data_IF_889304396118
#
_entry.id   IF_889304396118
#
_cell.length_a   1.000
_cell.length_b   1.000
_cell.length_c   1.000
_cell.angle_alpha   90.00
_cell.angle_beta   90.00
_cell.angle_gamma   90.00
#
_symmetry.space_group_name_H-M   'P 1'
#
loop_
_entity.id
_entity.type
_entity.pdbx_description
1 polymer ?
#
# COMPACT_ATOMS: atom_id res chain seq x y z
N UNK A 1 -3.85 5.19 12.41
CA UNK A 1 -4.64 4.52 11.14
C UNK A 1 -3.38 4.60 9.93
N UNK A 2 -3.18 3.73 9.68
CA UNK A 2 -2.69 3.18 8.49
C UNK A 2 -3.04 4.12 7.44
N UNK A 3 -1.93 4.39 6.82
CA UNK A 3 -2.20 5.09 5.45
C UNK A 3 -1.41 4.86 4.38
N UNK A 4 -1.59 4.00 3.10
CA UNK A 4 -0.21 3.80 1.74
C UNK A 4 -1.07 4.74 0.68
N UNK A 5 0.64 5.71 0.36
CA UNK A 5 -0.02 5.97 -1.12
C UNK A 5 0.98 5.99 -2.24
N UNK A 6 0.45 5.52 -3.37
CA UNK A 6 1.38 5.26 -4.44
C UNK A 6 2.64 6.20 -5.05
N UNK A 7 2.10 7.14 -4.58
CA UNK A 7 3.28 8.46 -5.25
C UNK A 7 4.09 8.36 -4.05
N UNK A 8 4.27 8.21 -2.62
CA UNK A 8 5.19 8.12 -2.07
C UNK A 8 6.16 6.76 -1.87
N UNK A 9 6.00 5.79 -3.04
CA UNK A 9 6.52 4.76 -3.33
C UNK A 9 7.09 4.91 -4.83
N UNK A 10 7.02 6.06 -5.44
CA UNK A 10 7.48 6.30 -6.63
C UNK A 10 6.59 6.04 -8.06
N UNK A 11 5.14 5.60 -7.53
CA UNK A 11 4.12 5.71 -9.04
C UNK A 11 3.73 6.63 -9.05
N UNK A 12 3.38 6.79 -10.59
CA UNK A 12 2.58 7.75 -11.09
C UNK A 12 1.33 7.37 -10.81
N UNK A 13 0.60 7.61 -9.36
CA UNK A 13 -0.73 7.24 -9.43
C UNK A 13 -1.14 8.08 -8.18
N UNK A 14 -2.62 8.48 -8.14
CA UNK A 14 -3.02 9.22 -7.14
C UNK A 14 -3.62 8.38 -6.02
N UNK A 15 -3.86 7.33 -6.28
CA UNK A 15 -4.05 6.16 -5.02
C UNK A 15 -3.87 6.55 -3.79
N UNK A 16 -4.78 6.42 -2.87
CA UNK A 16 -4.51 6.43 -1.56
C UNK A 16 -5.28 5.60 -0.63
N UNK A 17 -4.76 4.55 0.02
CA UNK A 17 -5.36 3.89 1.03
C UNK A 17 -5.17 4.28 2.44
N UNK A 18 -6.61 4.61 3.10
CA UNK A 18 -6.38 4.59 4.19
C UNK A 18 -7.46 4.09 5.35
N UNK A 19 -6.86 3.91 6.50
CA UNK A 19 -7.78 3.27 7.66
C UNK A 19 -7.30 2.12 8.21
N UNK A 20 -7.87 0.84 9.18
CA UNK A 20 -7.11 0.15 9.28
C UNK A 20 -5.96 -0.88 8.98
N UNK A 21 -4.72 -1.24 9.15
CA UNK A 21 -3.87 -2.14 8.75
C UNK A 21 -4.49 -3.10 8.16
N UNK A 22 -5.47 -3.67 8.19
CA UNK A 22 -5.50 -4.64 6.98
C UNK A 22 -6.46 -4.44 5.92
N UNK A 23 -7.12 -3.26 6.29
CA UNK A 23 -7.82 -3.05 5.24
C UNK A 23 -7.10 -1.73 4.10
N UNK A 24 -5.68 -1.04 4.66
CA UNK A 24 -4.78 -0.81 3.94
C UNK A 24 -4.12 -1.83 2.79
N UNK A 25 -3.91 -2.88 3.37
CA UNK A 25 -2.79 -3.52 2.86
C UNK A 25 -3.60 -4.47 1.59
N UNK A 26 -4.89 -4.81 1.63
CA UNK A 26 -5.70 -5.48 0.94
C UNK A 26 -6.37 -4.56 -0.32
N UNK A 27 -6.80 -3.27 0.06
CA UNK A 27 -6.77 -2.18 -1.35
C UNK A 27 -5.67 -1.72 -1.69
N UNK A 28 -4.21 -1.53 -0.95
CA UNK A 28 -3.63 -1.43 -2.17
C UNK A 28 -3.07 -1.88 -2.68
N UNK A 29 -2.83 -3.79 -2.51
CA UNK A 29 -2.22 -4.79 -3.23
C UNK A 29 -2.81 -4.89 -3.94
N UNK A 30 -4.67 -5.05 -4.34
CA UNK A 30 -5.38 -4.77 -4.98
C UNK A 30 -5.40 -3.81 -6.19
N UNK A 31 -5.15 -2.65 -5.56
CA UNK A 31 -4.95 -1.48 -6.34
C UNK A 31 -3.40 -1.92 -7.31
N UNK A 32 -2.41 -2.34 -6.70
CA UNK A 32 -0.97 -2.87 -7.53
C UNK A 32 -1.38 -3.47 -8.69
N UNK A 33 -2.07 -4.47 -8.07
CA UNK A 33 -2.40 -5.88 -9.09
C UNK A 33 -3.10 -5.08 -10.08
N UNK A 34 -4.34 -5.03 -10.10
CA UNK A 34 -5.34 -4.21 -11.21
C UNK A 34 -4.63 -2.64 -12.06
N UNK A 35 -4.02 -2.03 -11.51
CA UNK A 35 -3.68 -1.07 -12.49
C UNK A 35 -2.05 -0.94 -12.39
N UNK A 36 -1.57 -1.42 -11.68
CA UNK A 36 0.60 -1.51 -11.63
C UNK A 36 0.81 -2.18 -12.05
N UNK A 37 -0.18 -3.91 -12.36
CA UNK A 37 0.38 -5.39 -12.52
C UNK A 37 1.13 -5.88 -11.61
N UNK A 38 1.40 -5.32 -10.30
CA UNK A 38 2.02 -5.76 -9.49
C UNK A 38 1.74 -6.69 -8.63
N UNK A 39 1.81 -7.70 -8.53
CA UNK A 39 1.59 -8.67 -7.15
C UNK A 39 1.91 -8.21 -6.03
N UNK A 40 1.84 -7.76 -4.74
CA UNK A 40 2.44 -7.78 -3.50
C UNK A 40 1.65 -8.37 -2.81
N UNK A 41 3.17 -9.31 -2.21
CA UNK A 41 2.40 -10.33 -1.26
C UNK A 41 2.14 -9.45 0.44
N UNK A 42 1.28 -9.94 1.40
CA UNK A 42 0.50 -9.48 1.74
C UNK A 42 1.41 -8.25 3.23
N UNK A 43 2.66 -10.03 3.07
CA UNK A 43 3.59 -9.52 3.86
C UNK A 43 4.33 -8.31 3.40
N UNK A 44 5.04 -8.16 2.21
CA UNK A 44 5.61 -7.04 1.47
C UNK A 44 4.85 -5.95 1.91
N UNK A 45 3.52 -5.69 1.69
CA UNK A 45 2.97 -4.45 1.90
C UNK A 45 2.93 -4.23 3.28
N UNK A 46 2.85 -5.46 4.53
CA UNK A 46 2.98 -5.27 5.87
C UNK A 46 5.04 -4.33 5.95
N UNK A 47 5.34 -4.93 5.50
CA UNK A 47 6.62 -3.93 5.63
C UNK A 47 6.61 -2.66 5.28
N UNK A 48 5.86 -2.39 4.18
CA UNK A 48 5.89 -0.70 3.46
C UNK A 48 5.23 -0.24 4.73
N UNK A 49 4.02 -0.45 5.16
CA UNK A 49 3.32 -0.10 6.86
C UNK A 49 4.12 0.27 7.83
N UNK A 50 5.46 -0.90 8.18
CA UNK A 50 5.91 -0.74 9.55
C UNK A 50 6.55 0.44 9.14
N UNK A 51 7.61 0.10 7.78
CA UNK A 51 8.67 1.54 7.50
C UNK A 51 8.10 3.01 7.63
N UNK A 52 6.77 3.24 7.06
CA UNK A 52 6.35 4.47 7.15
C UNK A 52 5.63 4.50 8.53
N UNK A 53 5.33 3.82 9.69
CA UNK A 53 4.92 4.23 10.84
C UNK A 53 6.12 4.85 11.59
N UNK A 54 7.70 4.34 11.07
CA UNK A 54 9.07 4.31 12.01
C UNK A 54 9.47 3.54 12.89
N UNK A 55 8.63 2.58 12.85
CA UNK A 55 8.98 1.15 14.15
C UNK A 55 10.21 0.44 13.59
#
# INVERSE_FOLDING_TARGET
MAELKCEDYGFECDFVAEGDMEKVIDEFRAHTDEEHGIDYSKEAVMQFLLRKQGV
#
